data_IF_622803185965
#
_entry.id   IF_622803185965
#
_cell.length_a   1.000
_cell.length_b   1.000
_cell.length_c   1.000
_cell.angle_alpha   90.00
_cell.angle_beta   90.00
_cell.angle_gamma   90.00
#
_symmetry.space_group_name_H-M   'P 1'
#
loop_
_entity.id
_entity.type
_entity.pdbx_description
1 polymer ?
#
# COMPACT_ATOMS: atom_id res chain seq x y z
N UNK A 1 8.27 20.22 -3.23
CA UNK A 1 8.14 21.04 -2.40
C UNK A 1 8.88 22.33 -1.59
N UNK A 2 10.27 22.38 -1.46
CA UNK A 2 11.20 23.45 -1.58
C UNK A 2 11.46 24.48 -3.14
N UNK A 3 11.22 23.62 -3.80
CA UNK A 3 11.75 23.53 -5.68
C UNK A 3 9.73 24.89 -5.92
N UNK A 4 8.91 24.92 -5.30
CA UNK A 4 7.92 25.06 -5.44
C UNK A 4 7.55 26.50 -4.54
N UNK A 5 7.84 26.45 -3.22
CA UNK A 5 8.22 28.19 -2.52
C UNK A 5 9.49 27.98 -1.82
N UNK A 6 10.19 28.37 -2.93
CA UNK A 6 11.76 28.59 -2.05
C UNK A 6 11.90 29.55 -0.94
N UNK A 7 11.08 30.53 -1.25
CA UNK A 7 11.28 31.77 -0.08
C UNK A 7 10.04 31.02 1.23
N UNK A 8 9.64 30.22 1.33
CA UNK A 8 9.13 29.84 2.47
C UNK A 8 9.42 28.52 2.71
N UNK A 9 10.75 27.70 2.91
CA UNK A 9 10.65 26.47 3.09
C UNK A 9 10.94 25.93 4.68
N UNK A 10 10.79 26.99 5.22
CA UNK A 10 11.46 27.24 6.66
C UNK A 10 9.80 26.76 7.26
N UNK A 11 8.80 27.34 6.69
CA UNK A 11 7.36 27.34 6.94
C UNK A 11 6.55 26.21 6.65
N UNK A 12 7.77 24.88 5.70
CA UNK A 12 6.91 23.45 5.20
C UNK A 12 7.58 22.56 5.96
N UNK A 13 6.40 22.44 6.23
CA UNK A 13 6.21 21.21 8.09
C UNK A 13 5.47 19.51 7.39
N UNK A 14 5.88 18.78 7.26
CA UNK A 14 5.72 17.71 6.82
C UNK A 14 5.30 17.13 8.06
N UNK A 15 4.05 16.25 8.07
CA UNK A 15 3.20 15.39 8.83
C UNK A 15 2.54 14.17 8.32
N UNK A 16 2.72 13.14 8.81
CA UNK A 16 2.29 11.71 8.50
C UNK A 16 1.26 11.73 9.24
N UNK A 17 0.53 10.87 8.87
CA UNK A 17 -0.78 10.07 9.61
C UNK A 17 -0.24 8.74 9.90
N UNK A 18 -0.99 8.20 11.15
CA UNK A 18 -0.98 6.90 11.85
C UNK A 18 -2.01 5.82 11.18
N UNK A 19 -1.44 4.67 11.20
CA UNK A 19 -1.88 3.47 11.07
C UNK A 19 -2.31 2.65 12.09
N UNK A 20 -3.60 2.10 12.07
CA UNK A 20 -3.62 1.13 13.45
C UNK A 20 -3.37 -0.31 13.20
N UNK A 21 -1.66 -0.65 13.84
CA UNK A 21 -1.31 -1.46 13.66
C UNK A 21 -1.86 -3.20 14.61
N UNK A 22 -2.69 -2.89 15.27
CA UNK A 22 -3.14 -3.50 16.01
C UNK A 22 -4.47 -3.95 15.21
N UNK A 23 -4.94 -3.19 14.45
CA UNK A 23 -6.26 -3.70 13.66
C UNK A 23 -5.34 -4.10 12.41
N UNK A 24 -4.62 -3.57 11.56
CA UNK A 24 -4.12 -4.40 10.60
C UNK A 24 -2.78 -4.57 10.39
N UNK A 25 -3.69 -6.17 10.81
CA UNK A 25 -2.05 -7.03 11.13
C UNK A 25 -2.64 -8.15 10.20
N UNK A 26 -1.42 -9.08 9.90
CA UNK A 26 -1.61 -10.36 9.16
C UNK A 26 -2.23 -11.38 10.06
N UNK A 27 -3.25 -12.48 9.37
CA UNK A 27 -4.04 -13.29 9.81
C UNK A 27 -3.86 -14.65 9.13
N UNK A 28 -4.22 -16.19 9.62
CA UNK A 28 -4.72 -17.10 8.85
C UNK A 28 -4.50 -16.78 6.80
N UNK A 29 -3.13 -16.48 6.26
CA UNK A 29 -3.01 -16.28 4.77
C UNK A 29 -4.05 -17.17 4.07
N UNK A 30 -4.61 -16.95 2.80
CA UNK A 30 -4.97 -17.98 1.94
C UNK A 30 -4.60 -17.03 0.72
N UNK A 31 -4.66 -17.79 -0.54
CA UNK A 31 -4.27 -17.05 -1.82
C UNK A 31 -5.21 -16.25 -2.25
N UNK A 32 -5.53 -14.81 -1.98
CA UNK A 32 -6.57 -14.53 -1.99
C UNK A 32 -5.48 -12.66 -2.40
N UNK A 33 -5.79 -12.13 -3.68
CA UNK A 33 -5.21 -10.77 -3.73
C UNK A 33 -6.42 -10.04 -3.47
N UNK A 34 -6.22 -8.87 -3.03
CA UNK A 34 -7.05 -8.12 -3.26
C UNK A 34 -6.88 -6.59 -3.74
N UNK A 35 -7.76 -5.93 -4.02
CA UNK A 35 -7.64 -5.09 -4.67
C UNK A 35 -9.45 -3.33 -4.24
N UNK A 36 -9.44 -2.18 -4.00
CA UNK A 36 -9.95 -1.04 -3.75
C UNK A 36 -10.44 -0.76 -5.40
N UNK A 37 -11.74 -1.55 -6.29
CA UNK A 37 -12.17 -0.85 -7.02
C UNK A 37 -12.70 0.52 -7.40
N UNK A 38 -13.17 1.49 -6.45
CA UNK A 38 -12.99 2.96 -6.77
C UNK A 38 -11.56 3.41 -7.10
N UNK A 39 -10.41 2.73 -6.53
CA UNK A 39 -9.26 3.63 -7.10
C UNK A 39 -8.51 3.60 -8.54
N UNK A 40 -8.43 4.63 -9.13
CA UNK A 40 -8.39 4.16 -10.96
C UNK A 40 -9.20 3.07 -11.33
N UNK A 41 -10.27 3.26 -11.21
CA UNK A 41 -11.30 2.66 -11.94
C UNK A 41 -11.18 1.83 -13.53
N UNK A 42 -11.04 3.08 -14.34
CA UNK A 42 -10.66 2.75 -15.88
C UNK A 42 -9.46 1.82 -15.80
N UNK A 43 -8.46 1.72 -14.70
CA UNK A 43 -7.14 1.08 -15.16
C UNK A 43 -7.62 -0.49 -14.09
N UNK A 44 -8.19 -0.21 -13.02
CA UNK A 44 -8.77 -1.67 -12.25
C UNK A 44 -9.23 -2.77 -12.94
N UNK A 45 -10.33 -1.55 -13.81
CA UNK A 45 -11.30 -2.64 -14.75
C UNK A 45 -11.14 -3.36 -16.16
N UNK A 46 -9.57 -3.13 -16.50
CA UNK A 46 -8.79 -3.63 -17.55
C UNK A 46 -7.96 -5.09 -16.77
N UNK A 47 -7.11 -4.05 -15.68
CA UNK A 47 -5.84 -5.48 -15.30
C UNK A 47 -7.02 -6.75 -14.19
N UNK A 48 -7.86 -5.98 -13.83
CA UNK A 48 -8.52 -7.42 -13.01
C UNK A 48 -9.36 -8.56 -13.75
N UNK A 49 -10.02 -8.31 -14.72
CA UNK A 49 -9.98 -9.45 -15.41
C UNK A 49 -9.37 -9.82 -16.41
N UNK A 50 -8.09 -8.99 -16.29
CA UNK A 50 -6.84 -10.24 -17.20
C UNK A 50 -5.78 -11.02 -16.30
N UNK A 51 -5.79 -10.70 -15.13
CA UNK A 51 -5.53 -11.64 -14.11
C UNK A 51 -6.10 -12.41 -13.73
N UNK A 52 -7.84 -12.72 -13.78
CA UNK A 52 -8.54 -13.23 -13.35
C UNK A 52 -8.72 -14.82 -14.25
N UNK A 53 -8.50 -14.55 -15.62
CA UNK A 53 -8.31 -15.47 -16.84
C UNK A 53 -6.50 -16.01 -16.86
N UNK A 54 -5.74 -15.52 -16.10
CA UNK A 54 -4.20 -15.91 -15.87
C UNK A 54 -4.27 -16.24 -14.27
N UNK A 55 -5.05 -16.38 -13.35
CA UNK A 55 -4.66 -16.63 -12.37
C UNK A 55 -4.50 -18.14 -12.22
N UNK A 56 -3.54 -19.05 -11.51
CA UNK A 56 -3.09 -20.23 -11.27
C UNK A 56 -4.13 -20.63 -10.18
N UNK A 57 -4.67 -22.32 -10.37
CA UNK A 57 -5.58 -23.36 -9.22
C UNK A 57 -5.72 -22.53 -8.13
N UNK A 58 -6.34 -22.21 -7.37
CA UNK A 58 -6.59 -21.87 -5.76
C UNK A 58 -5.93 -20.26 -5.55
N UNK A 59 -5.59 -19.39 -6.90
CA UNK A 59 -5.92 -18.14 -6.56
C UNK A 59 -7.27 -17.48 -7.22
N UNK A 60 -7.47 -16.37 -6.10
CA UNK A 60 -8.85 -15.42 -6.23
C UNK A 60 -8.60 -14.22 -5.88
N UNK A 61 -9.47 -12.88 -6.80
CA UNK A 61 -9.29 -11.82 -6.64
C UNK A 61 -10.91 -11.13 -5.91
N UNK A 62 -10.38 -10.37 -4.62
CA UNK A 62 -11.53 -9.99 -4.06
C UNK A 62 -11.45 -8.37 -3.63
N UNK A 63 -12.49 -7.65 -4.33
CA UNK A 63 -12.79 -6.78 -4.32
C UNK A 63 -12.97 -6.42 -3.09
N UNK A 64 -11.80 -5.15 -2.58
CA UNK A 64 -12.74 -4.70 -0.75
C UNK A 64 -13.55 -3.07 -1.72
N UNK A 65 -15.03 -2.99 -1.48
CA UNK A 65 -15.61 -2.08 -1.62
C UNK A 65 -16.86 -2.17 -0.31
N UNK A 66 -17.40 -0.81 -0.16
CA UNK A 66 -18.41 -0.68 0.69
C UNK A 66 -18.13 -1.10 2.02
N UNK A 67 -16.96 -1.89 1.96
CA UNK A 67 -16.68 -2.09 3.92
C UNK A 67 -16.18 -1.71 4.68
N UNK A 68 -16.57 -1.53 5.45
CA UNK A 68 -15.90 -1.03 6.95
C UNK A 68 -14.75 -1.19 7.18
N UNK A 69 -13.76 -0.26 8.57
CA UNK A 69 -12.56 -0.67 8.17
C UNK A 69 -11.60 -1.85 9.24
N UNK A 70 -12.91 -2.30 10.14
CA UNK A 70 -12.44 -3.76 10.47
C UNK A 70 -12.77 -5.02 9.34
N UNK A 71 -13.50 -4.33 8.35
CA UNK A 71 -14.05 -5.74 7.23
C UNK A 71 -12.59 -5.15 6.40
N UNK A 72 -12.39 -4.19 5.94
CA UNK A 72 -11.13 -3.78 5.15
C UNK A 72 -9.41 -4.66 5.80
N UNK A 73 -9.35 -4.30 7.19
CA UNK A 73 -8.38 -4.59 8.06
C UNK A 73 -8.56 -6.69 8.05
N UNK A 74 -9.73 -7.02 8.39
CA UNK A 74 -10.18 -8.16 7.71
C UNK A 74 -9.44 -8.94 6.18
N UNK A 75 -9.86 -7.89 5.73
CA UNK A 75 -9.84 -8.77 3.97
C UNK A 75 -8.76 -8.56 3.79
N UNK A 76 -7.65 -7.71 3.99
CA UNK A 76 -6.27 -7.68 3.85
C UNK A 76 -5.42 -8.68 4.68
N UNK A 77 -5.85 -8.83 6.03
CA UNK A 77 -5.55 -9.79 7.15
C UNK A 77 -5.24 -11.25 6.30
N UNK A 78 -6.30 -11.62 5.54
CA UNK A 78 -6.36 -12.63 5.17
C UNK A 78 -5.59 -12.81 3.73
N UNK A 79 -5.45 -11.67 3.08
CA UNK A 79 -4.89 -11.93 1.56
C UNK A 79 -3.10 -11.65 1.11
N UNK A 80 -2.58 -12.49 0.18
CA UNK A 80 -1.01 -11.89 0.43
C UNK A 80 -0.73 -11.00 -0.96
N UNK A 81 -1.76 -10.20 -1.43
CA UNK A 81 -1.53 -9.34 -2.62
C UNK A 81 -2.22 -8.29 -2.83
N UNK A 82 -1.70 -6.98 -2.32
CA UNK A 82 -2.67 -5.88 -2.69
C UNK A 82 -2.07 -5.11 -4.16
N UNK A 83 -3.06 -5.25 -4.82
CA UNK A 83 -3.37 -4.16 -6.21
C UNK A 83 -3.28 -3.05 -5.71
N UNK A 84 -2.55 -2.39 -5.92
CA UNK A 84 -2.16 -0.72 -5.63
C UNK A 84 -2.62 -0.19 -6.76
N UNK A 85 -3.93 0.66 -6.81
CA UNK A 85 -4.49 1.30 -8.34
C UNK A 85 -4.44 2.85 -7.36
N UNK A 86 -3.19 3.10 -6.73
CA UNK A 86 -2.95 4.57 -6.58
C UNK A 86 -3.28 5.94 -7.67
N UNK A 87 -3.70 6.67 -7.83
CA UNK A 87 -3.59 7.81 -8.59
C UNK A 87 -3.00 8.99 -7.93
N UNK A 88 -3.06 10.31 -8.66
CA UNK A 88 -2.23 11.59 -8.10
C UNK A 88 -2.47 11.62 -6.69
N UNK A 89 -1.86 10.74 -5.66
CA UNK A 89 -1.89 10.74 -3.95
C UNK A 89 -0.84 11.50 -3.20
N UNK A 90 -1.46 11.97 -2.31
CA UNK A 90 0.55 13.01 -1.62
C UNK A 90 0.65 11.90 -0.64
N UNK A 91 0.11 10.84 -0.53
CA UNK A 91 0.74 9.78 0.57
C UNK A 91 -0.57 8.79 0.78
N UNK A 92 -0.46 7.40 -0.08
CA UNK A 92 -2.01 6.60 -0.10
C UNK A 92 -1.70 5.75 1.09
N UNK A 93 -3.28 5.80 1.66
CA UNK A 93 -3.13 4.74 2.74
C UNK A 93 -3.25 3.50 2.61
N UNK A 94 -4.16 2.90 1.45
CA UNK A 94 -4.92 1.31 1.25
C UNK A 94 -2.80 0.65 1.31
N UNK A 95 -2.55 1.16 0.59
CA UNK A 95 -0.54 0.30 0.42
C UNK A 95 -0.05 0.18 1.72
N UNK A 96 -0.17 1.24 2.55
CA UNK A 96 0.20 0.90 4.26
C UNK A 96 -0.50 0.16 4.73
N UNK A 97 -1.85 0.19 5.24
CA UNK A 97 -2.95 -0.49 5.52
C UNK A 97 -2.49 -2.48 5.03
N UNK A 98 -2.49 -2.98 3.25
CA UNK A 98 -2.17 -4.15 3.16
C UNK A 98 -0.60 -4.02 3.39
N UNK A 99 -0.03 -3.49 3.87
CA UNK A 99 1.44 -3.97 4.29
C UNK A 99 2.11 -4.33 5.52
N UNK A 100 1.09 -3.36 6.58
CA UNK A 100 1.11 -3.76 7.96
C UNK A 100 0.10 -4.94 8.15
N UNK A 101 -1.16 -4.94 7.57
CA UNK A 101 -1.82 -6.44 7.18
C UNK A 101 -0.82 -7.99 6.67
N UNK A 102 0.77 -7.63 5.66
CA UNK A 102 1.41 -8.68 5.69
C UNK A 102 1.13 -9.02 4.20
N UNK A 103 0.91 -8.32 3.52
CA UNK A 103 0.54 -7.86 1.96
C UNK A 103 1.79 -7.77 0.91
N UNK A 104 2.06 -8.79 0.04
CA UNK A 104 2.88 -7.48 -1.26
C UNK A 104 2.26 -6.53 -1.36
N UNK A 105 2.74 -5.63 -1.64
CA UNK A 105 2.03 -4.42 -2.56
C UNK A 105 2.08 -4.06 -3.69
N UNK A 106 1.66 -4.29 -5.13
CA UNK A 106 2.11 -3.96 -5.95
C UNK A 106 1.34 -2.99 -6.91
N UNK A 107 2.12 -2.44 -7.54
CA UNK A 107 1.33 -1.57 -8.64
C UNK A 107 2.04 0.29 -8.23
N UNK A 108 1.11 1.33 -8.49
CA UNK A 108 1.05 2.20 -8.45
C UNK A 108 1.57 3.03 -7.22
N UNK A 109 2.50 3.83 -7.14
CA UNK A 109 3.03 4.60 -6.28
C UNK A 109 1.91 6.11 -5.88
N UNK A 110 1.55 6.43 -7.09
CA UNK A 110 0.45 7.93 -6.71
C UNK A 110 1.48 8.72 -6.90
N UNK A 111 3.03 8.71 -7.44
CA UNK A 111 3.39 9.73 -7.07
C UNK A 111 4.17 10.14 -5.51
N UNK A 112 3.27 10.02 -4.68
CA UNK A 112 3.25 10.38 -2.98
C UNK A 112 3.82 8.98 -2.00
N UNK A 113 3.52 7.80 -2.87
CA UNK A 113 3.97 6.92 -2.16
C UNK A 113 5.07 6.33 -2.30
N UNK A 114 6.26 6.81 -3.31
CA UNK A 114 7.43 7.06 -3.40
C UNK A 114 8.27 7.17 -2.29
N UNK A 115 7.96 7.65 -1.07
CA UNK A 115 8.47 8.04 -0.13
C UNK A 115 8.69 6.89 0.89
N UNK A 116 7.82 5.53 0.64
CA UNK A 116 7.83 4.64 1.51
C UNK A 116 7.88 3.23 0.44
N UNK A 117 8.26 3.24 -0.86
CA UNK A 117 8.16 2.12 -1.54
C UNK A 117 9.35 1.51 -1.96
N UNK A 118 9.26 0.43 -1.03
CA UNK A 118 10.70 -0.23 -0.50
C UNK A 118 10.73 -2.00 -0.91
N UNK A 119 11.51 -2.41 -1.61
CA UNK A 119 10.96 -3.87 -1.63
C UNK A 119 11.89 -4.81 -0.56
N UNK A 120 11.35 -5.69 -0.31
CA UNK A 120 10.87 -6.71 -0.79
C UNK A 120 8.83 -6.32 -0.88
N UNK A 121 8.55 -5.59 0.42
CA UNK A 121 6.97 -5.03 0.41
C UNK A 121 6.58 -4.37 -0.65
N UNK A 122 6.99 -3.55 -1.25
CA UNK A 122 6.50 -2.68 -2.34
C UNK A 122 7.10 -3.09 -3.77
N UNK A 123 6.69 -3.55 -4.89
CA UNK A 123 7.12 -3.71 -6.21
C UNK A 123 6.23 -2.72 -7.13
N UNK A 124 6.93 -1.30 -7.41
CA UNK A 124 6.25 -0.13 -7.96
C UNK A 124 6.22 -0.42 -9.96
N UNK A 125 4.93 -0.21 -10.05
CA UNK A 125 4.97 -0.31 -11.82
C UNK A 125 4.36 1.27 -12.24
N UNK A 126 4.73 1.55 -13.09
CA UNK A 126 4.54 2.67 -14.01
C UNK A 126 2.99 3.18 -14.31
N UNK A 127 2.11 4.29 -14.10
CA UNK A 127 0.89 4.40 -13.84
C UNK A 127 0.49 4.29 -15.06
N UNK A 128 -0.59 3.44 -15.87
CA UNK A 128 -0.99 2.91 -16.85
C UNK A 128 0.03 1.93 -17.45
N UNK A 129 0.59 1.38 -17.22
CA UNK A 129 1.43 0.24 -17.94
C UNK A 129 0.50 -1.06 -17.04
N UNK A 130 -0.38 -1.46 -17.93
CA UNK A 130 -1.10 -2.36 -17.90
C UNK A 130 -0.39 -3.90 -17.56
N UNK A 131 0.56 -4.03 -18.76
CA UNK A 131 1.21 -5.23 -19.04
C UNK A 131 2.34 -5.73 -17.95
N UNK A 132 2.96 -4.58 -17.65
CA UNK A 132 3.55 -4.73 -16.91
C UNK A 132 3.69 -4.95 -15.43
N UNK A 133 2.01 -4.05 -14.58
CA UNK A 133 1.15 -4.80 -13.67
C UNK A 133 0.67 -5.67 -13.43
N UNK A 134 0.11 -6.64 -14.63
CA UNK A 134 0.15 -7.91 -14.92
C UNK A 134 1.39 -9.07 -14.31
N UNK A 135 2.02 -8.86 -15.15
CA UNK A 135 3.75 -9.57 -15.21
C UNK A 135 4.18 -9.19 -14.31
N UNK A 136 3.72 -8.28 -12.99
CA UNK A 136 4.57 -8.44 -11.58
C UNK A 136 3.69 -9.19 -10.72
N UNK A 137 2.13 -8.93 -10.57
CA UNK A 137 1.48 -9.87 -9.98
C UNK A 137 1.95 -11.73 -10.12
N UNK A 138 1.66 -11.94 -11.63
CA UNK A 138 1.96 -13.28 -11.53
C UNK A 138 3.19 -13.89 -11.30
N UNK A 139 4.24 -12.72 -11.40
CA UNK A 139 6.03 -13.29 -10.96
C UNK A 139 5.20 -13.81 -9.44
N UNK A 140 5.21 -12.59 -8.98
CA UNK A 140 4.74 -12.17 -7.62
C UNK A 140 3.84 -13.87 -7.04
N UNK A 141 3.33 -14.23 -7.44
CA UNK A 141 2.53 -15.43 -7.77
C UNK A 141 3.07 -16.64 -7.39
N UNK A 142 4.52 -16.78 -8.17
CA UNK A 142 5.19 -18.03 -8.65
C UNK A 142 5.91 -17.70 -7.97
N UNK A 143 6.67 -16.43 -7.21
CA UNK A 143 7.61 -16.58 -6.23
C UNK A 143 7.19 -16.61 -5.00
N UNK A 144 5.98 -16.39 -4.42
CA UNK A 144 4.91 -17.30 -3.51
C UNK A 144 4.56 -18.89 -3.21
N UNK A 145 4.59 -19.29 -4.64
CA UNK A 145 4.64 -20.66 -4.83
C UNK A 145 5.54 -21.52 -4.82
N UNK A 146 6.92 -20.85 -5.70
CA UNK A 146 7.86 -21.67 -5.55
C UNK A 146 8.83 -21.55 -4.45
N UNK A 147 8.93 -20.58 -3.89
CA UNK A 147 9.60 -20.26 -2.91
C UNK A 147 8.85 -20.30 -1.28
N UNK A 148 7.50 -20.39 -1.48
CA UNK A 148 7.10 -19.74 0.14
C UNK A 148 7.05 -18.17 0.74
N UNK A 149 7.43 -17.19 -0.16
CA UNK A 149 7.82 -15.75 0.14
C UNK A 149 6.46 -15.33 0.90
N UNK A 150 6.67 -15.16 2.07
CA UNK A 150 6.07 -14.68 3.12
C UNK A 150 6.74 -13.31 3.76
N UNK A 151 5.46 -12.23 4.22
CA UNK A 151 6.31 -10.99 4.68
C UNK A 151 6.40 -11.36 6.46
N UNK A 152 7.77 -11.15 7.03
CA UNK A 152 7.23 -11.07 8.10
C UNK A 152 7.43 -9.30 8.79
N UNK A 153 7.74 -10.01 10.22
CA UNK A 153 7.82 -8.14 11.14
C UNK A 153 9.10 -7.14 10.65
N UNK A 154 10.34 -7.77 10.53
CA UNK A 154 11.26 -6.98 10.08
C UNK A 154 11.53 -6.52 8.48
N UNK A 155 10.42 -7.12 7.89
CA UNK A 155 10.43 -5.86 6.57
C UNK A 155 9.51 -4.82 6.48
N UNK A 156 8.68 -5.10 7.68
CA UNK A 156 7.57 -3.89 7.88
C UNK A 156 8.17 -2.55 9.05
N UNK A 157 9.68 -2.84 9.75
CA UNK A 157 9.62 -2.52 10.83
C UNK A 157 9.81 -0.79 10.59
N UNK A 158 10.42 0.02 9.77
CA UNK A 158 10.81 0.85 9.22
C UNK A 158 9.53 1.45 8.90
N UNK A 159 8.98 0.91 8.26
CA UNK A 159 7.28 1.61 7.55
C UNK A 159 6.29 1.44 8.85
N UNK A 160 6.27 0.61 10.13
CA UNK A 160 5.49 0.74 10.58
C UNK A 160 6.29 1.94 11.95
N UNK A 161 6.90 2.25 12.10
CA UNK A 161 7.64 3.41 12.71
C UNK A 161 7.29 4.46 12.02
N UNK A 162 7.42 4.48 10.66
CA UNK A 162 7.03 6.51 10.40
C UNK A 162 5.53 6.32 9.93
N UNK A 163 4.24 5.34 10.38
CA UNK A 163 3.24 5.54 10.58
C UNK A 163 2.22 5.05 11.75
N UNK A 164 3.25 5.52 12.93
CA UNK A 164 2.97 5.23 14.19
C UNK A 164 2.46 6.57 14.90
N UNK A 165 1.47 6.24 15.52
CA UNK A 165 0.71 7.38 16.50
C UNK A 165 1.86 7.99 17.09
N UNK A 166 3.29 7.45 17.69
CA UNK A 166 4.05 8.16 18.63
C UNK A 166 4.49 9.59 17.40
N UNK A 167 5.04 8.61 16.15
CA UNK A 167 5.41 9.18 15.03
C UNK A 167 4.83 10.70 14.74
N UNK A 168 3.37 10.44 13.99
CA UNK A 168 2.52 11.25 13.97
C UNK A 168 2.46 12.20 15.09
N UNK A 169 1.99 11.67 16.61
CA UNK A 169 2.10 13.14 17.40
C UNK A 169 3.51 13.77 17.60
N UNK A 170 4.76 13.32 17.78
CA UNK A 170 5.93 14.21 17.51
C UNK A 170 5.63 14.79 16.16
N UNK A 171 5.66 14.76 15.03
CA UNK A 171 5.31 15.74 13.62
C UNK A 171 3.99 16.67 14.03
N UNK A 172 3.23 16.30 14.61
CA UNK A 172 2.13 17.28 15.19
C UNK A 172 2.59 18.41 16.02
N UNK A 173 3.47 17.99 17.29
CA UNK A 173 4.05 18.17 18.50
C UNK A 173 4.93 19.53 17.69
N UNK A 174 5.93 19.15 16.75
CA UNK A 174 7.22 19.89 16.12
C UNK A 174 6.01 21.28 14.93
N UNK A 175 4.94 20.53 14.26
CA UNK A 175 4.37 21.31 13.61
C UNK A 175 3.67 22.77 14.29
N UNK A 176 3.30 22.41 15.79
CA UNK A 176 2.39 23.92 16.61
C UNK A 176 4.01 24.75 17.23
N UNK A 177 4.66 23.50 17.63
CA UNK A 177 6.14 24.60 18.07
C UNK A 177 6.35 25.27 16.82
N UNK A 178 6.67 25.17 15.61
CA UNK A 178 6.77 26.23 14.36
C UNK A 178 5.87 27.27 13.93
N UNK A 179 4.87 26.88 14.34
CA UNK A 179 3.47 27.54 14.37
C UNK A 179 4.03 28.94 15.43
N UNK A 180 3.89 28.71 16.45
CA UNK A 180 3.64 29.42 17.99
C UNK A 180 5.05 30.38 18.07
N UNK A 181 6.32 29.91 16.95
CA UNK A 181 7.16 31.06 16.93
C UNK A 181 7.10 31.79 16.25
#
# INVERSE_FOLDING_TARGET
>A
MHQFFPAHTDKIIRVTYSVDGDLFKPSVKDKIITYMPRKMRPHSSIVVPILKEKLPSGWSIRAIDGLSEAEVAKALGESRIFLAFSDFEGLPVPPVEAAFAGNFVIGYTGQGGREYWNPPVFESVDSGDIVRFTDAVLKRISDIETYGMELNDSHTVMLRESFSREMERKLLQRMVETILE
#
